data_IF_768492234062
#
_entry.id   IF_768492234062
#
_cell.length_a   1.000
_cell.length_b   1.000
_cell.length_c   1.000
_cell.angle_alpha   90.00
_cell.angle_beta   90.00
_cell.angle_gamma   90.00
#
_symmetry.space_group_name_H-M   'P 1'
#
loop_
_entity.id
_entity.type
_entity.pdbx_description
1 polymer ?
#
# COMPACT_ATOMS: atom_id res chain seq x y z
N UNK A 1 37.42 -12.42 -50.91
CA UNK A 1 36.16 -11.70 -49.95
C UNK A 1 36.84 -12.14 -48.65
N UNK A 2 37.47 -11.28 -47.37
CA UNK A 2 37.53 -11.90 -45.73
C UNK A 2 36.44 -11.39 -45.32
N UNK A 3 35.60 -11.65 -44.61
CA UNK A 3 34.83 -11.63 -43.99
C UNK A 3 35.01 -10.23 -42.50
N UNK A 4 33.93 -9.16 -42.58
CA UNK A 4 34.50 -8.45 -41.30
C UNK A 4 33.81 -9.06 -40.41
N UNK A 5 34.59 -9.02 -39.41
CA UNK A 5 34.01 -9.86 -37.99
C UNK A 5 34.24 -8.83 -36.84
N UNK A 6 33.33 -8.05 -36.75
CA UNK A 6 33.13 -6.49 -35.71
C UNK A 6 33.34 -7.69 -34.51
N UNK A 7 34.83 -6.91 -33.97
CA UNK A 7 35.14 -7.28 -32.32
C UNK A 7 34.45 -5.93 -31.34
N UNK A 8 33.73 -6.48 -30.71
CA UNK A 8 33.24 -6.06 -30.05
C UNK A 8 34.29 -5.92 -28.71
N UNK A 9 34.93 -4.81 -28.09
CA UNK A 9 35.87 -3.96 -27.20
C UNK A 9 34.77 -4.52 -25.48
N UNK A 10 35.48 -5.55 -24.66
CA UNK A 10 34.95 -5.90 -23.82
C UNK A 10 36.53 -4.91 -22.83
N UNK A 11 36.12 -3.95 -22.06
CA UNK A 11 37.11 -3.45 -21.42
C UNK A 11 36.98 -4.18 -19.95
N UNK A 12 37.84 -5.19 -20.26
CA UNK A 12 38.27 -5.62 -18.21
C UNK A 12 39.10 -4.55 -18.19
N UNK A 13 38.40 -3.58 -16.69
CA UNK A 13 39.01 -3.11 -15.71
C UNK A 13 39.67 -4.22 -14.76
N UNK A 14 41.18 -4.65 -14.73
CA UNK A 14 41.64 -5.50 -13.39
C UNK A 14 41.72 -4.67 -12.49
N UNK A 15 41.17 -4.93 -11.40
CA UNK A 15 41.77 -4.96 -9.97
C UNK A 15 42.03 -3.98 -9.36
N UNK A 16 41.53 -2.91 -8.80
CA UNK A 16 41.37 -1.76 -7.85
C UNK A 16 40.85 -0.65 -8.01
N UNK A 17 40.01 -0.63 -6.35
CA UNK A 17 39.52 0.61 -6.28
C UNK A 17 39.30 1.95 -7.53
N UNK A 18 38.10 2.12 -8.46
CA UNK A 18 37.69 3.32 -8.98
C UNK A 18 37.35 4.34 -8.14
N UNK A 19 38.05 4.66 -7.40
CA UNK A 19 38.65 5.89 -8.32
C UNK A 19 37.58 6.54 -8.99
N UNK A 20 36.63 8.07 -8.16
CA UNK A 20 36.24 8.91 -9.13
C UNK A 20 36.86 9.25 -10.34
N UNK A 21 36.13 9.09 -10.83
CA UNK A 21 36.68 9.18 -12.38
C UNK A 21 35.37 9.75 -13.29
N UNK A 22 34.91 11.65 -13.08
CA UNK A 22 34.26 11.96 -13.49
C UNK A 22 34.09 11.87 -15.20
N UNK A 23 33.29 10.98 -15.74
CA UNK A 23 33.53 10.49 -17.21
C UNK A 23 32.05 9.80 -17.52
N UNK A 24 30.92 10.14 -18.40
CA UNK A 24 29.93 9.52 -18.36
C UNK A 24 30.33 8.08 -19.27
N UNK A 25 30.06 7.14 -18.91
CA UNK A 25 30.21 5.78 -19.02
C UNK A 25 29.29 5.85 -20.14
N UNK A 26 29.57 4.73 -21.41
CA UNK A 26 28.44 4.78 -22.12
C UNK A 26 29.06 3.12 -22.73
N UNK A 27 28.53 2.01 -21.89
CA UNK A 27 28.46 1.25 -22.29
C UNK A 27 27.88 0.33 -21.24
N UNK A 28 26.86 -0.36 -20.75
CA UNK A 28 26.67 -1.37 -19.44
C UNK A 28 27.66 -2.01 -19.22
N UNK A 29 27.12 -2.05 -17.45
CA UNK A 29 28.47 -1.66 -16.63
C UNK A 29 28.43 -3.70 -16.48
N UNK A 30 29.16 -4.42 -17.03
CA UNK A 30 29.17 -5.91 -16.99
C UNK A 30 29.81 -5.71 -16.24
N UNK A 31 29.82 -6.29 -15.02
CA UNK A 31 31.03 -6.67 -14.22
C UNK A 31 31.53 -8.68 -14.52
N UNK A 32 31.70 -9.02 -15.93
CA UNK A 32 32.15 -10.16 -16.08
C UNK A 32 33.48 -10.41 -15.61
N UNK A 33 33.39 -11.05 -13.52
CA UNK A 33 34.33 -11.11 -12.94
C UNK A 33 34.56 -12.78 -13.26
N UNK A 34 35.14 -13.51 -14.21
CA UNK A 34 35.16 -15.16 -13.81
C UNK A 34 36.20 -15.08 -12.86
N UNK A 35 35.56 -15.68 -11.66
CA UNK A 35 36.76 -15.96 -9.93
C UNK A 35 36.66 -15.29 -9.16
N UNK A 36 35.72 -15.34 -7.94
CA UNK A 36 36.09 -15.63 -6.44
C UNK A 36 35.92 -14.48 -6.27
N UNK A 37 34.98 -13.53 -5.90
CA UNK A 37 34.54 -12.53 -4.73
C UNK A 37 32.60 -12.62 -4.60
N UNK A 38 32.33 -13.60 -4.18
CA UNK A 38 30.97 -13.37 -3.49
C UNK A 38 30.57 -12.79 -2.90
N UNK A 39 31.22 -12.10 -2.06
CA UNK A 39 30.56 -11.71 -0.93
C UNK A 39 30.65 -9.60 -0.75
N UNK A 40 31.25 -9.27 -1.85
CA UNK A 40 31.33 -7.69 -2.46
C UNK A 40 29.79 -6.85 -3.03
N UNK A 41 29.21 -6.37 -2.33
CA UNK A 41 28.28 -5.40 -2.85
C UNK A 41 28.81 -4.60 -4.13
N UNK A 42 28.62 -4.22 -5.00
CA UNK A 42 28.51 -3.51 -6.21
C UNK A 42 28.62 -1.86 -5.81
N UNK A 43 29.32 -0.89 -5.45
CA UNK A 43 29.05 0.33 -5.06
C UNK A 43 29.08 1.28 -6.35
N UNK A 44 27.78 1.67 -6.47
CA UNK A 44 27.56 3.00 -7.44
C UNK A 44 27.88 4.02 -6.90
N UNK A 45 28.77 5.14 -7.19
CA UNK A 45 28.98 6.24 -6.43
C UNK A 45 28.72 7.44 -7.37
N UNK A 46 28.32 7.03 -8.55
CA UNK A 46 28.60 8.43 -9.68
C UNK A 46 27.65 7.90 -10.68
N UNK A 47 26.79 9.12 -11.49
CA UNK A 47 25.20 8.75 -11.95
C UNK A 47 25.83 7.67 -13.48
N UNK A 48 25.04 7.12 -13.90
CA UNK A 48 25.40 6.16 -15.05
C UNK A 48 24.17 6.62 -15.81
N UNK A 49 24.78 6.32 -17.06
CA UNK A 49 23.51 6.27 -18.35
C UNK A 49 22.90 5.03 -19.03
N UNK A 50 23.68 3.64 -18.01
CA UNK A 50 23.40 2.33 -18.84
C UNK A 50 22.98 1.53 -17.81
N UNK A 51 22.69 0.18 -18.14
CA UNK A 51 21.98 -0.74 -17.36
C UNK A 51 22.96 -1.43 -16.23
N UNK A 52 22.69 -1.57 -14.84
CA UNK A 52 23.57 -2.22 -13.79
C UNK A 52 23.12 -3.84 -13.92
N UNK A 53 23.46 -4.59 -14.09
CA UNK A 53 23.46 -6.06 -13.84
C UNK A 53 24.03 -6.64 -12.62
N UNK A 54 23.91 -6.69 -11.71
CA UNK A 54 24.98 -7.53 -10.67
C UNK A 54 24.52 -8.78 -10.00
N UNK A 55 25.38 -9.44 -10.42
CA UNK A 55 25.02 -11.05 -9.26
C UNK A 55 25.75 -10.51 -7.65
N UNK A 56 24.95 -10.42 -7.09
CA UNK A 56 25.26 -10.07 -5.83
C UNK A 56 24.45 -8.70 -5.23
N UNK A 57 25.01 -8.01 -4.31
CA UNK A 57 24.46 -7.12 -3.68
C UNK A 57 24.59 -5.17 -4.41
N UNK A 58 23.57 -4.10 -4.77
CA UNK A 58 24.24 -3.25 -5.19
C UNK A 58 24.16 -2.04 -3.85
N UNK A 59 24.72 -1.15 -3.77
CA UNK A 59 24.56 0.13 -3.09
C UNK A 59 24.81 0.98 -4.09
N UNK A 60 23.76 1.97 -3.85
CA UNK A 60 23.65 3.14 -4.91
C UNK A 60 23.85 4.59 -3.88
N UNK A 61 24.86 5.69 -3.74
CA UNK A 61 25.13 6.31 -3.31
C UNK A 61 24.04 7.40 -3.30
N UNK A 62 24.15 8.31 -2.18
CA UNK A 62 23.30 9.62 -2.20
C UNK A 62 23.80 10.61 -3.07
N UNK A 63 22.48 10.67 -4.13
CA UNK A 63 21.90 11.67 -4.88
C UNK A 63 22.59 11.46 -6.60
N UNK A 64 22.60 10.15 -6.18
CA UNK A 64 23.24 9.15 -7.64
C UNK A 64 22.18 9.18 -8.79
N UNK A 65 22.19 9.58 -10.25
CA UNK A 65 21.19 8.76 -10.73
C UNK A 65 21.58 7.53 -11.77
N UNK A 66 20.78 6.47 -11.68
CA UNK A 66 20.75 5.78 -12.51
C UNK A 66 20.02 5.83 -13.36
N UNK A 67 20.52 6.06 -14.87
CA UNK A 67 19.23 6.27 -16.32
C UNK A 67 18.60 4.88 -16.54
N UNK A 68 19.11 4.06 -16.61
CA UNK A 68 19.05 2.47 -16.79
C UNK A 68 18.71 1.39 -15.68
N UNK A 69 18.05 0.32 -16.23
CA UNK A 69 17.75 -0.76 -15.53
C UNK A 69 19.19 -1.09 -14.31
N UNK A 70 18.33 -1.64 -13.46
CA UNK A 70 18.79 -1.80 -11.97
C UNK A 70 18.53 -3.28 -11.46
N UNK A 71 18.94 -4.43 -11.77
CA UNK A 71 19.30 -5.17 -11.47
C UNK A 71 20.03 -6.22 -10.49
N UNK A 72 19.61 -6.58 -9.65
CA UNK A 72 20.38 -7.36 -8.68
C UNK A 72 19.96 -9.11 -8.32
N UNK A 73 21.31 -9.91 -8.33
CA UNK A 73 20.35 -11.24 -7.46
C UNK A 73 19.88 -11.04 -6.08
N UNK A 74 20.49 -10.01 -5.50
CA UNK A 74 20.62 -9.55 -3.53
C UNK A 74 19.99 -8.50 -3.97
N UNK A 75 20.45 -7.68 -2.49
CA UNK A 75 19.89 -6.60 -1.85
C UNK A 75 19.94 -5.26 -2.57
N UNK A 76 19.25 -4.07 -2.97
CA UNK A 76 19.89 -3.14 -3.45
C UNK A 76 19.47 -2.39 -2.05
N UNK A 77 20.44 -1.19 -2.12
CA UNK A 77 20.29 -0.20 -0.99
C UNK A 77 20.32 1.32 -1.76
N UNK A 78 19.65 1.60 -1.58
CA UNK A 78 19.31 3.51 -2.22
C UNK A 78 19.52 4.57 -1.43
N UNK A 79 20.19 4.72 -0.85
CA UNK A 79 20.65 6.57 -0.28
C UNK A 79 20.09 7.27 -0.45
N UNK A 80 19.63 8.16 0.28
CA UNK A 80 18.66 9.29 0.46
C UNK A 80 19.15 9.87 -0.94
N UNK A 81 18.19 10.51 -1.87
CA UNK A 81 18.02 11.19 -2.98
C UNK A 81 18.00 10.50 -4.17
N UNK A 82 18.54 9.29 -4.73
CA UNK A 82 18.65 8.60 -5.43
C UNK A 82 17.54 8.51 -6.37
N UNK A 83 17.75 8.46 -7.58
CA UNK A 83 17.06 8.34 -8.72
C UNK A 83 17.30 7.38 -9.51
N UNK A 84 16.40 6.14 -9.75
CA UNK A 84 16.40 5.31 -10.85
C UNK A 84 15.30 5.66 -12.09
N UNK A 85 15.95 5.96 -13.46
CA UNK A 85 15.10 6.15 -14.23
C UNK A 85 14.17 4.98 -14.94
N UNK A 86 14.99 3.66 -14.64
CA UNK A 86 14.38 2.59 -15.39
C UNK A 86 13.83 1.32 -14.38
N UNK A 87 14.08 0.02 -14.65
CA UNK A 87 12.97 -0.77 -14.13
C UNK A 87 14.20 -1.27 -12.78
N UNK A 88 14.00 -1.66 -11.55
CA UNK A 88 14.53 -2.16 -10.21
C UNK A 88 14.11 -3.23 -10.21
N UNK A 89 15.34 -4.75 -10.43
CA UNK A 89 14.69 -5.87 -10.23
C UNK A 89 16.14 -6.20 -8.99
N UNK A 90 15.42 -6.49 -7.87
CA UNK A 90 16.02 -7.35 -6.64
C UNK A 90 15.43 -8.36 -6.08
N UNK A 91 16.54 -9.09 -5.25
CA UNK A 91 15.87 -9.70 -4.08
C UNK A 91 15.24 -8.94 -2.87
N UNK A 92 15.74 -8.24 -2.25
CA UNK A 92 15.04 -7.04 -1.52
C UNK A 92 15.55 -5.79 -1.93
N UNK A 93 14.96 -4.68 -1.34
CA UNK A 93 15.09 -3.23 -1.92
C UNK A 93 14.93 -2.38 -0.25
N UNK A 94 15.97 -1.33 -0.02
CA UNK A 94 15.84 -0.40 0.89
C UNK A 94 16.28 0.81 0.42
N UNK A 95 14.82 1.67 0.37
CA UNK A 95 15.11 2.75 -0.13
C UNK A 95 15.49 3.85 0.82
N UNK A 96 16.22 4.67 1.14
CA UNK A 96 16.64 5.74 2.02
C UNK A 96 15.29 6.97 1.75
N UNK A 97 15.14 8.41 2.49
CA UNK A 97 14.19 9.02 2.15
C UNK A 97 14.45 9.71 0.69
N UNK A 98 13.72 10.55 -0.17
CA UNK A 98 13.43 10.97 -1.41
C UNK A 98 14.13 10.09 -2.01
N UNK A 99 13.77 9.10 -2.44
CA UNK A 99 14.07 8.08 -3.43
C UNK A 99 13.13 7.96 -4.24
N UNK A 100 13.61 8.44 -6.00
CA UNK A 100 12.14 8.41 -6.88
C UNK A 100 12.80 7.23 -7.40
N UNK A 101 11.24 6.33 -8.11
CA UNK A 101 11.74 5.29 -9.43
C UNK A 101 10.79 5.70 -10.26
N UNK A 102 11.06 6.22 -11.56
CA UNK A 102 10.21 6.51 -12.78
C UNK A 102 10.14 5.33 -13.26
N UNK A 103 9.97 4.09 -13.23
CA UNK A 103 9.55 2.81 -13.73
C UNK A 103 9.68 2.17 -12.47
N UNK A 104 8.91 0.69 -13.08
CA UNK A 104 8.61 -0.38 -11.82
C UNK A 104 9.31 -0.32 -11.14
N UNK A 105 8.71 -1.07 -9.98
CA UNK A 105 9.76 -2.07 -8.94
C UNK A 105 9.00 -3.34 -8.57
N UNK A 106 10.31 -3.91 -8.82
CA UNK A 106 9.73 -5.89 -8.42
C UNK A 106 10.98 -6.66 -8.01
N UNK A 107 10.47 -6.75 -6.50
CA UNK A 107 11.58 -8.04 -5.72
C UNK A 107 10.73 -8.91 -5.29
N UNK A 108 11.55 -9.95 -5.13
CA UNK A 108 11.05 -11.15 -4.91
C UNK A 108 11.24 -11.27 -3.43
N UNK A 109 11.20 -10.16 -1.84
CA UNK A 109 11.27 -10.42 -0.78
C UNK A 109 10.75 -8.96 -0.30
N UNK A 110 11.33 -8.37 0.73
CA UNK A 110 10.62 -7.13 1.59
C UNK A 110 11.30 -5.87 0.32
N UNK A 111 10.43 -4.80 0.33
CA UNK A 111 10.70 -3.78 0.01
C UNK A 111 10.43 -2.44 1.11
N UNK A 112 11.46 -1.79 1.96
CA UNK A 112 11.91 -0.71 2.75
C UNK A 112 11.65 0.53 2.56
N UNK A 113 11.24 1.44 2.72
CA UNK A 113 11.50 2.81 2.41
C UNK A 113 11.72 3.81 3.39
N UNK A 114 12.20 4.80 3.12
CA UNK A 114 12.77 6.24 4.01
C UNK A 114 11.14 7.02 3.99
N UNK A 115 11.15 8.06 4.66
CA UNK A 115 10.08 9.09 3.86
C UNK A 115 10.36 9.54 2.36
N UNK A 116 9.05 9.84 1.93
CA UNK A 116 8.91 11.04 0.72
C UNK A 116 9.04 10.09 -0.40
N UNK A 117 9.23 8.88 -0.78
CA UNK A 117 9.50 7.87 -1.80
C UNK A 117 8.57 8.62 -2.68
N UNK A 118 8.54 8.23 -4.21
CA UNK A 118 7.89 8.59 -5.46
C UNK A 118 8.05 7.30 -6.29
N UNK A 119 7.37 6.85 -6.12
CA UNK A 119 7.05 5.62 -7.76
C UNK A 119 5.57 6.10 -8.54
N UNK A 120 6.28 6.50 -10.26
CA UNK A 120 5.74 6.36 -10.71
C UNK A 120 5.04 5.34 -11.56
N UNK A 121 4.91 4.30 -11.51
CA UNK A 121 5.12 3.36 -12.04
C UNK A 121 4.63 1.42 -11.10
N UNK A 122 3.96 0.68 -11.14
CA UNK A 122 3.66 -0.51 -10.42
C UNK A 122 4.80 -0.63 -9.11
N UNK A 123 4.40 -1.21 -7.80
CA UNK A 123 5.34 -1.70 -7.13
C UNK A 123 4.77 -3.20 -6.62
N UNK A 124 5.61 -4.03 -7.16
CA UNK A 124 5.50 -5.71 -6.68
C UNK A 124 6.93 -6.11 -5.86
N UNK A 125 6.03 -6.27 -4.76
CA UNK A 125 6.50 -7.47 -3.67
C UNK A 125 6.30 -8.83 -3.40
N UNK A 126 7.21 -9.90 -3.45
CA UNK A 126 6.46 -11.47 -3.23
C UNK A 126 6.84 -10.98 -1.46
N UNK A 127 7.40 -10.25 -0.71
CA UNK A 127 7.29 -10.15 0.38
C UNK A 127 6.35 -8.86 1.15
N UNK A 128 6.94 -8.52 2.25
CA UNK A 128 5.90 -6.70 2.22
C UNK A 128 6.59 -5.30 1.84
N UNK A 129 5.87 -4.61 1.73
CA UNK A 129 5.85 -2.80 1.20
C UNK A 129 5.93 -2.46 2.36
N UNK A 130 6.82 -1.88 2.96
CA UNK A 130 6.67 -0.72 3.79
C UNK A 130 7.67 0.78 3.80
N UNK A 131 6.52 1.51 3.54
CA UNK A 131 6.87 3.21 3.39
C UNK A 131 7.16 4.14 4.57
N UNK A 132 7.77 5.47 4.79
CA UNK A 132 7.93 6.03 5.57
C UNK A 132 7.15 7.65 5.11
N UNK A 133 6.68 8.25 6.08
CA UNK A 133 5.55 9.19 5.51
C UNK A 133 6.06 9.91 4.36
N UNK A 134 4.52 9.97 3.76
CA UNK A 134 4.67 10.80 2.38
C UNK A 134 5.12 10.54 1.17
N UNK A 135 4.98 8.93 1.06
CA UNK A 135 5.11 8.19 0.32
C UNK A 135 4.06 8.50 -0.85
N UNK A 136 4.65 8.50 -2.24
CA UNK A 136 3.66 8.79 -3.33
C UNK A 136 3.49 7.47 -4.05
N UNK A 137 2.37 7.27 -4.94
CA UNK A 137 2.84 6.14 -5.59
C UNK A 137 1.59 6.44 -7.23
N UNK A 138 1.99 6.77 -7.69
CA UNK A 138 1.28 6.77 -8.89
C UNK A 138 0.49 5.85 -9.43
N UNK A 139 0.66 4.46 -9.17
CA UNK A 139 -0.02 3.18 -9.76
C UNK A 139 0.00 2.02 -8.44
N UNK A 140 -0.36 0.79 -9.22
CA UNK A 140 -1.05 0.00 -7.77
C UNK A 140 0.37 -0.72 -7.11
N UNK A 141 0.29 -1.04 -5.95
CA UNK A 141 0.83 -1.83 -5.20
C UNK A 141 0.52 -3.24 -4.37
N UNK A 142 1.07 -4.43 -4.99
CA UNK A 142 0.83 -5.45 -5.26
C UNK A 142 2.62 -6.32 -4.19
N UNK A 143 1.90 -6.81 -2.36
CA UNK A 143 2.26 -7.27 -1.85
C UNK A 143 2.00 -8.86 -1.78
N UNK A 144 3.21 -9.49 -1.62
CA UNK A 144 2.95 -11.23 -1.10
C UNK A 144 2.77 -10.95 0.35
N UNK A 145 3.48 -10.23 1.33
CA UNK A 145 3.07 -9.73 2.55
C UNK A 145 2.61 -8.59 2.96
N UNK A 146 2.58 -8.21 3.78
CA UNK A 146 2.13 -6.89 4.44
C UNK A 146 2.35 -5.66 3.61
N UNK A 147 1.44 -4.45 3.94
CA UNK A 147 1.54 -2.85 2.92
C UNK A 147 1.43 -2.07 4.08
N UNK A 148 2.33 -1.28 4.29
CA UNK A 148 2.29 -0.24 5.28
C UNK A 148 2.72 0.96 5.09
N UNK A 149 1.47 1.78 4.73
CA UNK A 149 1.93 3.41 4.01
C UNK A 149 2.47 4.16 5.23
N UNK A 150 3.36 5.01 5.87
CA UNK A 150 3.61 5.40 6.63
C UNK A 150 2.49 6.76 6.73
N UNK A 151 2.44 7.92 7.46
CA UNK A 151 1.84 9.33 7.31
C UNK A 151 1.48 10.33 6.17
N UNK A 152 0.16 10.84 5.97
CA UNK A 152 0.15 11.44 4.78
C UNK A 152 0.53 11.20 3.16
N UNK A 153 0.65 9.37 3.65
CA UNK A 153 1.08 9.36 2.41
C UNK A 153 0.12 8.76 1.16
N UNK A 154 0.11 8.49 0.00
CA UNK A 154 -0.48 8.79 -1.56
C UNK A 154 -0.92 7.53 -2.49
N UNK A 155 -1.79 6.97 -2.48
CA UNK A 155 -1.48 5.42 -3.79
C UNK A 155 -2.59 6.29 -4.63
N UNK A 156 -2.29 6.80 -5.72
CA UNK A 156 -3.41 6.88 -7.11
C UNK A 156 -4.30 5.47 -7.36
N UNK A 157 -4.03 4.45 -6.98
CA UNK A 157 -4.51 3.35 -7.83
C UNK A 157 -4.57 2.25 -6.37
N UNK A 158 -4.51 1.12 -6.98
CA UNK A 158 -5.22 -0.25 -6.21
C UNK A 158 -3.97 -0.91 -5.01
N UNK A 159 -4.46 -1.16 -4.13
CA UNK A 159 -3.58 -1.73 -2.81
C UNK A 159 -4.19 -3.68 -2.95
N UNK A 160 -3.26 -4.41 -3.48
CA UNK A 160 -3.42 -6.24 -3.05
C UNK A 160 -2.00 -6.17 -2.02
N UNK A 161 -3.23 -6.57 -0.65
CA UNK A 161 -2.03 -7.32 0.52
C UNK A 161 -1.85 -8.80 0.47
N UNK A 162 -1.51 -9.77 0.23
CA UNK A 162 -1.25 -10.83 0.74
C UNK A 162 -1.78 -10.56 2.29
N UNK A 163 -1.25 -9.45 3.23
CA UNK A 163 -1.47 -9.82 4.37
C UNK A 163 -2.27 -8.73 4.92
N UNK A 164 -1.78 -8.00 5.93
CA UNK A 164 -2.60 -6.95 6.39
C UNK A 164 -2.33 -5.42 5.67
N UNK A 165 -2.99 -4.75 5.63
CA UNK A 165 -2.87 -3.27 5.36
C UNK A 165 -3.08 -2.66 6.11
N UNK A 166 -1.64 -1.50 6.75
CA UNK A 166 -1.73 -0.60 7.76
C UNK A 166 -1.49 0.72 7.22
N UNK A 167 -2.74 1.60 7.00
CA UNK A 167 -2.46 2.87 6.68
C UNK A 167 -2.61 4.16 7.84
N UNK A 168 -1.53 5.13 8.07
CA UNK A 168 -1.03 5.46 8.57
C UNK A 168 -2.24 7.58 8.96
N UNK A 169 -1.90 7.79 9.40
CA UNK A 169 -2.70 8.93 9.65
C UNK A 169 -2.66 10.05 8.51
N UNK A 170 -3.87 10.14 7.92
CA UNK A 170 -4.00 11.17 6.79
C UNK A 170 -3.49 10.50 5.18
N UNK A 171 -3.19 8.81 5.40
CA UNK A 171 -2.72 8.38 4.02
C UNK A 171 -4.29 8.04 3.43
N UNK A 172 -4.23 8.47 1.89
CA UNK A 172 -4.92 8.54 1.30
C UNK A 172 -4.78 7.59 -0.55
N UNK A 173 -5.93 6.81 -0.50
CA UNK A 173 -5.95 5.52 -1.34
C UNK A 173 -6.95 6.34 -2.54
N UNK A 174 -6.67 6.62 -3.77
CA UNK A 174 -7.87 6.82 -4.68
C UNK A 174 -8.82 5.88 -4.78
N UNK A 175 -8.53 4.04 -5.03
CA UNK A 175 -9.44 3.00 -5.25
C UNK A 175 -9.04 2.36 -4.45
N UNK A 176 -9.35 0.98 -4.46
CA UNK A 176 -9.98 -0.34 -3.80
C UNK A 176 -8.33 -0.47 -2.51
N UNK A 177 -8.95 -1.48 -1.83
CA UNK A 177 -8.02 -1.72 -0.48
C UNK A 177 -8.52 -3.13 -0.72
N UNK A 178 -7.53 -4.05 -1.36
CA UNK A 178 -7.43 -5.50 -1.03
C UNK A 178 -6.74 -6.01 0.31
N UNK A 179 -7.03 -7.04 1.22
CA UNK A 179 -6.27 -7.60 2.28
C UNK A 179 -6.89 -9.08 2.29
N UNK A 180 -6.00 -10.12 2.43
CA UNK A 180 -6.25 -11.45 2.94
C UNK A 180 -6.53 -11.68 4.13
N UNK A 181 -6.07 -10.61 5.14
CA UNK A 181 -6.17 -10.39 6.15
C UNK A 181 -7.18 -9.18 7.12
N UNK A 182 -6.11 -8.24 7.26
CA UNK A 182 -6.87 -7.40 8.51
C UNK A 182 -6.92 -5.54 7.51
N UNK A 183 -7.56 -4.84 7.40
CA UNK A 183 -7.35 -3.15 7.22
C UNK A 183 -7.38 -2.33 8.15
N UNK A 184 -6.31 -1.61 8.68
CA UNK A 184 -6.45 -0.65 9.56
C UNK A 184 -5.90 0.83 9.53
N UNK A 185 -7.19 0.82 9.03
CA UNK A 185 -6.72 2.70 8.47
C UNK A 185 -7.04 3.27 9.56
N UNK A 186 -5.58 4.59 9.96
CA UNK A 186 -5.57 5.42 10.99
C UNK A 186 -6.74 6.71 10.48
N UNK A 187 -6.42 8.02 11.63
CA UNK A 187 -7.73 8.74 11.49
C UNK A 187 -7.07 9.79 10.34
N UNK A 188 -8.28 10.02 9.92
CA UNK A 188 -8.63 11.20 8.32
C UNK A 188 -7.77 10.89 7.64
N UNK A 189 -7.49 9.00 7.20
CA UNK A 189 -7.66 8.63 6.01
C UNK A 189 -8.37 8.64 5.07
N UNK A 190 -8.40 8.13 3.74
CA UNK A 190 -9.70 8.38 3.07
C UNK A 190 -8.67 7.27 1.82
N UNK A 191 -10.23 6.42 1.43
CA UNK A 191 -10.19 5.10 0.49
C UNK A 191 -11.28 5.41 -0.41
N UNK A 192 -11.12 6.00 -1.55
CA UNK A 192 -12.07 6.38 -2.79
C UNK A 192 -12.77 4.90 -3.21
N UNK A 193 -12.27 4.36 -2.97
CA UNK A 193 -12.64 2.56 -3.60
C UNK A 193 -13.77 1.74 -2.35
N UNK A 194 -13.31 0.58 -2.98
CA UNK A 194 -14.14 -0.30 -1.24
C UNK A 194 -12.62 -0.89 -0.73
N UNK A 195 -13.36 -1.65 0.69
CA UNK A 195 -12.21 -2.35 1.16
C UNK A 195 -12.57 -3.85 1.36
N UNK A 196 -12.12 -5.09 0.46
CA UNK A 196 -12.47 -6.52 0.78
C UNK A 196 -11.05 -6.72 1.94
N UNK A 197 -11.39 -6.94 2.99
CA UNK A 197 -10.40 -7.68 3.92
C UNK A 197 -11.34 -9.22 4.37
N UNK A 198 -10.34 -10.51 4.72
CA UNK A 198 -10.61 -11.48 5.25
C UNK A 198 -10.83 -11.45 6.75
N UNK A 199 -10.30 -10.68 7.35
CA UNK A 199 -10.48 -10.53 8.63
C UNK A 199 -10.68 -8.94 9.04
N UNK A 200 -10.11 -8.67 10.14
CA UNK A 200 -11.24 -7.02 10.60
C UNK A 200 -10.77 -5.90 9.90
N UNK A 201 -11.43 -5.14 9.49
CA UNK A 201 -11.56 -3.93 9.23
C UNK A 201 -11.21 -2.93 10.25
N UNK A 202 -10.47 -2.44 11.02
CA UNK A 202 -10.51 -1.21 11.49
C UNK A 202 -10.15 0.49 11.03
N UNK A 203 -10.82 1.18 11.47
CA UNK A 203 -11.03 2.37 10.69
C UNK A 203 -11.15 3.67 11.97
N UNK A 204 -10.10 4.36 12.22
CA UNK A 204 -10.24 5.44 13.15
C UNK A 204 -11.28 6.65 12.86
N UNK A 205 -11.37 7.41 13.68
CA UNK A 205 -12.32 9.03 13.58
C UNK A 205 -11.79 9.58 12.43
N UNK A 206 -13.11 10.10 11.43
CA UNK A 206 -12.76 10.90 11.01
C UNK A 206 -12.28 10.53 9.20
N UNK A 207 -13.03 9.47 9.41
CA UNK A 207 -12.28 8.79 7.80
C UNK A 207 -13.56 8.80 6.98
N UNK A 208 -13.08 8.76 5.33
CA UNK A 208 -13.99 8.85 4.39
C UNK A 208 -13.64 7.89 3.92
N UNK A 209 -14.77 6.31 3.77
CA UNK A 209 -14.55 5.54 2.45
C UNK A 209 -15.42 4.81 1.60
N UNK A 210 -15.33 4.37 0.31
CA UNK A 210 -16.19 4.05 0.02
C UNK A 210 -17.14 2.63 0.82
N UNK A 211 -17.00 1.68 0.07
CA UNK A 211 -17.75 0.30 0.57
C UNK A 211 -16.48 -0.40 1.62
N UNK A 212 -17.18 -1.27 2.60
CA UNK A 212 -16.59 -2.09 3.19
C UNK A 212 -17.38 -3.32 2.75
N UNK A 213 -16.63 -4.59 2.36
CA UNK A 213 -16.87 -5.80 2.83
C UNK A 213 -15.90 -7.18 3.50
N UNK A 214 -16.18 -7.66 4.56
CA UNK A 214 -15.28 -8.33 5.56
C UNK A 214 -16.17 -9.62 5.98
N UNK A 215 -15.02 -10.53 5.82
CA UNK A 215 -14.80 -11.66 6.65
C UNK A 215 -14.60 -11.86 8.45
N UNK A 216 -14.69 -10.62 8.84
CA UNK A 216 -13.85 -10.50 10.04
C UNK A 216 -15.68 -9.45 10.53
N UNK A 217 -14.75 -8.57 11.65
CA UNK A 217 -15.53 -7.65 12.03
C UNK A 217 -15.45 -6.11 11.48
N UNK A 218 -16.04 -4.88 11.93
CA UNK A 218 -15.81 -3.75 11.67
C UNK A 218 -15.55 -2.76 13.10
N UNK A 219 -15.00 -2.30 13.25
CA UNK A 219 -14.33 -1.30 14.17
C UNK A 219 -14.03 -0.04 13.84
N UNK A 220 -15.29 1.03 13.95
CA UNK A 220 -15.42 2.29 12.79
C UNK A 220 -15.43 3.35 14.54
N UNK A 221 -14.32 4.34 13.73
CA UNK A 221 -14.10 5.15 15.13
C UNK A 221 -15.83 6.54 14.88
N UNK A 222 -15.61 7.26 15.51
CA UNK A 222 -16.13 9.14 15.43
C UNK A 222 -16.17 9.15 14.15
N UNK A 223 -17.62 9.93 13.61
CA UNK A 223 -17.30 10.96 12.32
C UNK A 223 -16.95 10.32 11.04
N UNK A 224 -17.23 8.82 11.00
CA UNK A 224 -16.99 7.81 9.80
C UNK A 224 -17.90 8.01 8.84
N UNK A 225 -17.22 8.73 7.45
CA UNK A 225 -18.71 8.11 6.39
C UNK A 225 -18.24 7.39 5.26
N UNK A 226 -19.32 6.17 5.18
CA UNK A 226 -19.23 5.05 3.85
C UNK A 226 -19.94 5.92 3.06
N UNK A 227 -19.55 5.66 2.02
CA UNK A 227 -20.27 6.26 0.53
C UNK A 227 -21.02 5.30 -0.66
N UNK A 228 -20.62 3.64 0.07
CA UNK A 228 -21.23 2.40 -0.53
C UNK A 228 -21.51 1.43 0.81
N UNK A 229 -22.07 0.30 0.71
CA UNK A 229 -22.46 -0.47 1.39
C UNK A 229 -21.64 -1.11 2.22
N UNK A 230 -21.85 -1.39 3.63
CA UNK A 230 -20.79 -1.83 4.44
C UNK A 230 -21.57 -3.27 5.15
N UNK A 231 -20.57 -4.10 4.92
CA UNK A 231 -20.54 -5.69 5.14
C UNK A 231 -19.95 -6.90 5.93
N UNK A 232 -20.24 -6.74 6.94
CA UNK A 232 -19.29 -7.66 8.04
C UNK A 232 -20.10 -9.00 8.12
N UNK A 233 -19.42 -10.49 8.20
CA UNK A 233 -19.76 -11.53 8.61
C UNK A 233 -19.58 -11.50 10.23
N UNK A 234 -18.74 -10.61 10.84
CA UNK A 234 -18.99 -10.86 12.38
C UNK A 234 -19.53 -9.52 12.50
N UNK A 235 -19.18 -8.67 14.15
CA UNK A 235 -19.84 -8.10 14.43
C UNK A 235 -19.54 -6.61 13.98
N UNK A 236 -20.50 -5.42 13.60
CA UNK A 236 -19.99 -4.05 13.49
C UNK A 236 -20.43 -3.08 14.54
N UNK A 237 -19.27 -2.39 15.08
CA UNK A 237 -19.19 -1.56 16.08
C UNK A 237 -18.85 -0.15 15.39
N UNK A 238 -19.27 1.45 15.51
CA UNK A 238 -19.25 2.20 14.88
C UNK A 238 -19.09 2.99 15.90
N UNK A 239 -18.57 3.90 15.75
CA UNK A 239 -18.72 5.69 16.69
C UNK A 239 -19.43 6.42 16.34
N UNK A 240 -19.46 7.58 17.39
CA UNK A 240 -20.63 9.06 16.93
C UNK A 240 -20.77 9.53 15.98
N UNK A 241 -21.82 10.12 15.40
CA UNK A 241 -21.90 10.84 14.40
C UNK A 241 -21.06 10.04 12.90
N UNK A 242 -20.80 9.13 12.74
CA UNK A 242 -21.01 8.41 11.60
C UNK A 242 -22.39 8.17 10.49
N UNK A 243 -22.02 8.09 8.92
CA UNK A 243 -22.58 8.62 8.17
C UNK A 243 -22.42 6.97 7.07
N UNK A 244 -23.57 6.63 6.69
CA UNK A 244 -23.42 5.83 5.73
C UNK A 244 -24.41 5.88 4.63
N UNK A 245 -23.88 5.66 3.48
CA UNK A 245 -25.06 6.30 1.94
C UNK A 245 -25.85 4.99 1.64
N UNK A 246 -25.54 3.84 1.97
CA UNK A 246 -26.14 2.30 1.35
C UNK A 246 -26.47 1.62 2.64
N UNK A 247 -26.58 0.41 2.44
CA UNK A 247 -27.08 -1.03 3.20
C UNK A 247 -26.07 -1.22 4.46
N UNK A 248 -26.10 -1.48 5.36
CA UNK A 248 -25.51 -2.26 6.93
C UNK A 248 -25.78 -3.17 7.10
N UNK A 249 -24.64 -4.53 6.77
CA UNK A 249 -25.08 -5.97 6.85
C UNK A 249 -24.53 -6.46 7.81
N UNK A 250 -24.95 -6.60 8.83
CA UNK A 250 -24.25 -7.86 9.72
C UNK A 250 -24.02 -9.11 10.22
N UNK A 251 -23.31 -9.76 10.14
CA UNK A 251 -23.80 -11.25 10.16
C UNK A 251 -23.61 -11.55 11.78
N UNK A 252 -23.19 -10.67 12.95
CA UNK A 252 -23.46 -10.79 14.59
C UNK A 252 -24.37 -9.83 14.60
N UNK A 253 -23.82 -9.14 15.68
CA UNK A 253 -24.62 -8.24 16.64
C UNK A 253 -23.93 -6.46 16.15
N UNK A 254 -24.90 -5.41 15.65
CA UNK A 254 -24.23 -4.23 15.10
C UNK A 254 -24.98 -3.17 16.26
N UNK A 255 -23.99 -2.31 16.33
CA UNK A 255 -23.28 -1.06 17.07
C UNK A 255 -23.41 0.40 16.53
N UNK A 256 -24.34 0.97 16.67
CA UNK A 256 -24.07 2.34 16.13
C UNK A 256 -24.26 3.66 17.34
N UNK A 257 -23.60 4.48 17.29
CA UNK A 257 -22.95 5.46 18.51
C UNK A 257 -23.90 6.62 17.93
N UNK A 258 -24.35 7.47 18.96
CA UNK A 258 -25.05 8.68 18.60
C UNK A 258 -25.27 9.12 17.36
N UNK A 259 -25.91 9.71 17.08
CA UNK A 259 -25.89 10.68 15.86
C UNK A 259 -25.76 10.39 14.82
N UNK A 260 -25.69 9.12 14.53
CA UNK A 260 -25.82 8.33 13.15
C UNK A 260 -26.91 8.50 12.40
N UNK A 261 -26.53 8.49 10.81
CA UNK A 261 -27.30 8.70 9.94
C UNK A 261 -26.99 7.58 8.96
N UNK A 262 -28.51 6.79 8.66
CA UNK A 262 -28.03 5.71 7.78
C UNK A 262 -29.47 6.08 6.50
N UNK A 263 -28.47 6.65 5.34
CA UNK A 263 -29.62 6.61 4.08
C UNK A 263 -30.40 5.11 3.87
N UNK A 264 -30.09 4.21 4.03
CA UNK A 264 -30.90 2.93 3.39
C UNK A 264 -30.97 1.96 4.97
N UNK A 265 -30.87 0.55 4.53
CA UNK A 265 -31.41 -0.60 5.32
C UNK A 265 -30.72 -0.48 6.38
N UNK A 266 -30.47 -1.25 7.97
CA UNK A 266 -29.60 -1.96 8.68
C UNK A 266 -30.29 -3.32 8.66
N UNK A 267 -29.41 -4.60 8.01
CA UNK A 267 -29.85 -5.53 8.69
C UNK A 267 -28.49 -6.49 9.35
N UNK A 268 -29.13 -7.00 10.53
CA UNK A 268 -28.30 -7.60 11.24
C UNK A 268 -28.49 -9.24 11.60
N UNK A 269 -27.99 -9.93 11.69
CA UNK A 269 -28.10 -11.79 12.40
C UNK A 269 -28.60 -11.61 13.82
N UNK A 270 -27.84 -10.79 14.62
CA UNK A 270 -28.19 -10.33 16.03
C UNK A 270 -28.55 -9.30 16.46
N UNK A 271 -28.18 -8.90 17.52
CA UNK A 271 -28.84 -7.71 18.25
C UNK A 271 -28.87 -6.51 17.70
N UNK A 272 -29.36 -5.49 17.45
CA UNK A 272 -29.06 -4.18 17.23
C UNK A 272 -28.94 -3.37 18.05
N UNK A 273 -28.35 -2.47 18.35
CA UNK A 273 -28.25 -1.40 19.00
C UNK A 273 -27.90 0.23 18.79
N UNK A 274 -29.03 0.82 18.69
CA UNK A 274 -28.86 2.42 17.24
C UNK A 274 -28.50 3.80 18.70
N UNK A 275 -27.84 4.28 18.59
CA UNK A 275 -27.30 5.46 19.42
C UNK A 275 -28.25 6.75 19.45
N UNK A 276 -28.09 7.17 20.69
CA UNK A 276 -29.50 8.71 20.33
C UNK A 276 -29.83 8.91 19.21
N UNK A 277 -30.65 9.95 18.98
CA UNK A 277 -30.59 10.89 17.33
C UNK A 277 -30.31 10.20 17.17
N UNK A 278 -29.75 9.03 16.12
CA UNK A 278 -30.10 8.44 15.10
C UNK A 278 -30.96 8.83 13.67
N UNK A 279 -30.78 8.40 12.70
CA UNK A 279 -31.75 8.42 11.53
C UNK A 279 -31.56 7.16 10.90
N UNK A 280 -32.74 6.44 10.36
CA UNK A 280 -32.54 5.28 9.10
C UNK A 280 -33.61 5.81 8.51
N UNK A 281 -33.17 5.91 7.05
CA UNK A 281 -34.19 6.18 6.23
C UNK A 281 -35.27 5.07 5.74
N UNK A 282 -34.52 4.09 5.71
CA UNK A 282 -35.87 2.31 5.52
C UNK A 282 -35.70 1.67 7.02
N UNK A 283 -35.61 0.55 6.10
CA UNK A 283 -35.82 -0.36 7.22
C UNK A 283 -34.88 -1.18 8.31
N UNK A 284 -34.97 -1.17 9.58
CA UNK A 284 -34.57 -1.96 10.61
C UNK A 284 -34.58 -3.92 10.54
N UNK A 285 -34.06 -4.31 10.51
CA UNK A 285 -34.25 -6.03 10.66
C UNK A 285 -33.19 -6.32 11.61
N UNK A 286 -33.84 -7.31 13.03
CA UNK A 286 -32.90 -8.13 13.87
C UNK A 286 -33.04 -9.03 14.64
N UNK A 287 -32.43 -9.56 15.92
CA UNK A 287 -33.35 -10.39 16.66
C UNK A 287 -34.05 -9.55 17.81
N UNK A 288 -32.94 -8.38 18.28
CA UNK A 288 -33.79 -7.42 18.86
C UNK A 288 -33.10 -6.37 18.66
N UNK A 289 -34.06 -5.19 18.65
CA UNK A 289 -33.43 -3.94 18.33
C UNK A 289 -34.22 -2.49 19.23
N UNK A 290 -32.73 -2.23 19.91
CA UNK A 290 -32.67 -1.24 20.62
C UNK A 290 -32.02 0.62 20.04
N UNK A 291 -33.12 1.26 20.09
CA UNK A 291 -33.29 2.99 19.73
C UNK A 291 -32.93 3.40 20.66
N UNK A 292 -31.81 4.20 20.65
CA UNK A 292 -31.93 5.12 21.42
C UNK A 292 -32.56 6.70 21.96
N UNK A 293 -32.64 7.32 22.66
CA UNK A 293 -33.38 8.71 22.91
C UNK A 293 -33.06 9.48 21.40
N UNK A 294 -34.43 9.79 21.02
CA UNK A 294 -34.57 10.71 19.94
C UNK A 294 -34.36 10.19 18.30
N UNK A 295 -34.06 8.70 18.44
CA UNK A 295 -33.96 8.06 17.19
C UNK A 295 -34.70 7.73 16.73
N UNK A 296 -34.67 8.13 14.61
CA UNK A 296 -36.27 7.64 13.70
C UNK A 296 -35.89 6.77 13.17
N UNK A 297 -36.64 5.80 13.04
CA UNK A 297 -36.69 5.21 11.55
C UNK A 297 -37.81 5.20 10.82
N UNK A 298 -37.92 5.49 9.62
CA UNK A 298 -38.83 5.98 8.76
C UNK A 298 -39.41 4.69 8.14
N UNK A 299 -38.65 3.87 8.02
CA UNK A 299 -38.88 2.23 7.45
C UNK A 299 -39.70 1.47 8.59
N UNK A 300 -40.00 0.30 8.40
CA UNK A 300 -40.31 -0.74 9.41
C UNK A 300 -39.46 -1.54 10.19
N UNK A 301 -39.68 -1.68 11.67
CA UNK A 301 -38.75 -2.26 12.59
C UNK A 301 -39.19 -3.39 12.72
N UNK A 302 -38.34 -4.39 12.35
CA UNK A 302 -38.65 -6.01 12.78
C UNK A 302 -37.82 -6.85 13.35
N UNK A 303 -38.30 -7.26 14.31
CA UNK A 303 -37.47 -8.47 15.45
C UNK A 303 -37.85 -9.57 15.59
N UNK A 304 -36.68 -10.39 15.55
CA UNK A 304 -37.65 -12.01 15.65
C UNK A 304 -36.61 -13.00 14.83
N UNK A 305 -35.56 -12.81 14.02
CA UNK A 305 -35.24 -13.87 13.03
C UNK A 305 -34.28 -15.00 13.77
#
# INVERSE_FOLDING_TARGET
>A
MPRNTTRRRIVALAGSTVVGLAGTLTGSVGAAQSGTESDQALVIDADTDDDVDHTGDIVVRQGVTVDGDLEASGHVELETGVVVDGEVIANSLTAGSTVEFDDSVDVSGDLSGGDRLYFDDDVSADGAVSVGEGAYFDDDIIAGGDIDIGVDGYVDDELDSGGDVTLDQGVVVDSDVDAIRAVDLARGGEIGGDIDAGETVSVSSQAEIGGVETGGGIEAGDDVSFDDSVSALGSIDVGDGAYFDDDIEGGSDLTLGDDTTVDDSIEATGDIELGSQGYVDDDVSGRTVTLGAGTTVDGDVEEGW
#
